data_IF_330685611288
#
_entry.id   IF_330685611288
#
_cell.length_a   1.000
_cell.length_b   1.000
_cell.length_c   1.000
_cell.angle_alpha   90.00
_cell.angle_beta   90.00
_cell.angle_gamma   90.00
#
_symmetry.space_group_name_H-M   'P 1'
#
loop_
_entity.id
_entity.type
_entity.pdbx_description
1 polymer ?
#
# COMPACT_ATOMS: atom_id res chain seq x y z
N UNK A 1 -6.75 0.13 -5.82
CA UNK A 1 -6.72 0.89 -7.95
C UNK A 1 -7.44 1.41 -8.10
N UNK A 2 -9.06 1.19 -7.50
CA UNK A 2 -10.20 2.46 -7.98
C UNK A 2 -10.30 3.48 -7.25
N UNK A 3 -10.35 2.97 -6.08
CA UNK A 3 -9.95 3.76 -4.97
C UNK A 3 -8.80 5.17 -5.05
N UNK A 4 -7.73 4.49 -5.44
CA UNK A 4 -6.57 5.07 -5.59
C UNK A 4 -6.47 6.10 -7.06
N UNK A 5 -6.91 5.75 -8.23
CA UNK A 5 -7.67 6.72 -9.21
C UNK A 5 -9.07 7.24 -8.64
N UNK A 6 -9.66 7.75 -8.28
CA UNK A 6 -10.70 8.66 -7.99
C UNK A 6 -10.14 9.61 -6.75
N UNK A 7 -8.74 9.14 -6.17
CA UNK A 7 -8.33 9.97 -5.33
C UNK A 7 -7.14 10.59 -6.38
N UNK A 8 -6.90 10.44 -7.25
CA UNK A 8 -6.22 11.17 -8.21
C UNK A 8 -6.61 12.21 -9.37
N UNK A 9 -7.87 11.43 -9.57
CA UNK A 9 -9.13 12.38 -10.30
C UNK A 9 -9.52 13.97 -9.54
N UNK A 10 -9.76 13.21 -7.87
CA UNK A 10 -10.28 14.45 -7.35
C UNK A 10 -8.98 15.01 -6.91
N UNK A 11 -7.73 14.91 -6.92
CA UNK A 11 -6.61 15.72 -7.05
C UNK A 11 -6.68 16.48 -7.94
N UNK A 12 -6.80 15.90 -9.10
CA UNK A 12 -6.31 16.88 -10.51
C UNK A 12 -8.08 17.89 -10.50
N UNK A 13 -9.07 17.52 -10.12
CA UNK A 13 -10.04 18.20 -9.90
C UNK A 13 -9.84 19.50 -8.88
N UNK A 14 -9.28 19.29 -7.81
CA UNK A 14 -8.88 20.46 -6.67
C UNK A 14 -7.73 21.37 -7.55
N UNK A 15 -7.50 21.06 -8.18
CA UNK A 15 -6.07 21.55 -9.32
C UNK A 15 -6.43 22.43 -10.41
N UNK A 16 -8.07 22.77 -10.79
CA UNK A 16 -8.47 23.04 -11.35
C UNK A 16 -8.70 21.88 -13.14
N UNK A 17 -7.82 20.94 -12.89
CA UNK A 17 -7.70 20.80 -13.88
C UNK A 17 -8.92 19.54 -14.24
N UNK A 18 -9.13 19.48 -15.74
CA UNK A 18 -10.47 18.55 -16.02
C UNK A 18 -10.30 17.46 -16.03
N UNK A 19 -11.23 16.44 -14.91
CA UNK A 19 -11.28 15.20 -14.59
C UNK A 19 -11.54 14.38 -15.75
N UNK A 20 -12.74 14.65 -16.94
CA UNK A 20 -13.17 14.14 -18.51
C UNK A 20 -11.44 14.07 -18.84
N UNK A 21 -11.09 15.09 -18.89
CA UNK A 21 -9.25 14.66 -20.11
C UNK A 21 -8.44 14.15 -19.52
N UNK A 22 -8.34 13.94 -18.10
CA UNK A 22 -7.49 12.91 -17.41
C UNK A 22 -8.01 11.59 -17.51
N UNK A 23 -9.04 11.20 -17.43
CA UNK A 23 -9.84 10.05 -17.77
C UNK A 23 -9.17 9.77 -19.14
N UNK A 24 -9.64 10.70 -19.98
CA UNK A 24 -9.03 10.09 -21.47
C UNK A 24 -7.43 9.94 -21.60
N UNK A 25 -6.57 10.98 -21.07
CA UNK A 25 -5.31 10.48 -20.73
C UNK A 25 -5.22 9.05 -20.32
N UNK A 26 -5.55 8.61 -18.91
CA UNK A 26 -5.58 7.84 -18.33
C UNK A 26 -5.76 6.65 -19.44
N UNK A 27 -7.03 6.25 -20.25
CA UNK A 27 -6.97 5.18 -21.18
C UNK A 27 -6.02 5.22 -22.28
N UNK A 28 -5.56 6.32 -23.00
CA UNK A 28 -4.37 6.20 -24.04
C UNK A 28 -2.91 5.53 -23.11
N UNK A 29 -2.50 6.62 -22.01
CA UNK A 29 -2.06 5.83 -21.42
C UNK A 29 -1.38 4.12 -20.87
N UNK A 30 -2.80 4.04 -20.48
CA UNK A 30 -2.87 2.52 -20.18
C UNK A 30 -3.01 1.33 -21.34
N UNK A 31 -3.78 2.00 -22.28
CA UNK A 31 -3.47 1.08 -23.85
C UNK A 31 -1.99 1.26 -24.29
N UNK A 32 -1.71 2.34 -24.01
CA UNK A 32 -0.10 2.59 -24.91
C UNK A 32 0.67 1.70 -23.63
N UNK A 33 0.74 1.49 -22.41
CA UNK A 33 1.46 0.68 -21.33
C UNK A 33 1.21 -0.66 -21.23
N UNK A 34 -0.02 -1.14 -22.00
CA UNK A 34 0.28 -2.66 -22.56
C UNK A 34 1.28 -2.71 -23.42
N UNK A 35 1.72 -2.05 -24.39
CA UNK A 35 2.65 -2.59 -25.66
C UNK A 35 4.34 -2.81 -24.89
N UNK A 36 4.03 -1.45 -24.62
CA UNK A 36 5.45 -1.32 -23.59
C UNK A 36 5.90 -2.23 -22.97
N UNK A 37 4.48 -2.36 -21.83
CA UNK A 37 4.85 -3.40 -20.82
C UNK A 37 5.46 -4.67 -21.29
N UNK A 38 4.40 -5.25 -22.08
CA UNK A 38 4.82 -6.67 -22.92
C UNK A 38 6.27 -6.54 -23.32
N UNK A 39 6.49 -5.35 -24.28
CA UNK A 39 8.08 -5.54 -24.36
C UNK A 39 9.01 -5.45 -23.39
N UNK A 40 9.20 -4.88 -22.73
CA UNK A 40 9.43 -4.96 -21.61
C UNK A 40 9.67 -6.13 -20.46
N UNK A 41 8.69 -6.92 -20.99
CA UNK A 41 8.96 -8.01 -20.16
C UNK A 41 9.70 -9.37 -21.13
N UNK A 42 8.97 -9.17 -22.16
CA UNK A 42 9.70 -9.93 -23.21
C UNK A 42 11.26 -10.14 -22.87
N UNK A 43 11.74 -8.83 -23.05
CA UNK A 43 13.24 -8.35 -23.22
C UNK A 43 13.94 -8.81 -21.60
N UNK A 44 12.95 -8.32 -20.42
CA UNK A 44 13.32 -9.15 -19.28
C UNK A 44 13.55 -10.87 -19.40
N UNK A 45 12.77 -11.19 -19.33
CA UNK A 45 12.95 -12.64 -19.55
C UNK A 45 13.56 -13.17 -20.53
N UNK A 46 14.18 -12.61 -21.74
CA UNK A 46 15.10 -12.83 -22.89
C UNK A 46 16.79 -12.87 -22.01
N UNK A 47 16.61 -12.11 -21.08
CA UNK A 47 18.26 -11.28 -20.30
C UNK A 47 18.60 -12.22 -19.46
N UNK A 48 17.46 -12.66 -18.31
CA UNK A 48 17.09 -13.20 -17.17
C UNK A 48 16.08 -14.13 -16.68
N UNK A 49 16.98 -14.96 -16.30
CA UNK A 49 15.91 -16.65 -15.55
C UNK A 49 14.87 -15.79 -14.32
N UNK A 50 13.72 -15.74 -14.63
CA UNK A 50 12.45 -15.56 -13.47
C UNK A 50 11.67 -16.70 -13.76
N UNK A 51 11.47 -16.78 -12.27
CA UNK A 51 11.86 -16.19 -11.18
C UNK A 51 13.41 -16.90 -11.06
N UNK A 52 14.19 -15.85 -10.23
CA UNK A 52 15.74 -15.63 -10.30
C UNK A 52 16.01 -15.18 -8.85
N UNK A 53 17.29 -15.70 -8.98
CA UNK A 53 17.54 -14.22 -7.76
C UNK A 53 18.04 -13.14 -7.26
N UNK A 54 18.06 -12.51 -8.68
CA UNK A 54 18.38 -10.67 -8.94
C UNK A 54 16.75 -10.34 -9.31
N UNK A 55 15.78 -11.59 -9.74
CA UNK A 55 14.48 -10.98 -9.59
C UNK A 55 13.19 -12.27 -9.29
N UNK A 56 13.27 -11.81 -7.91
CA UNK A 56 12.19 -12.77 -6.98
C UNK A 56 10.90 -11.92 -7.06
N UNK A 57 9.92 -12.95 -7.57
CA UNK A 57 8.60 -12.54 -7.92
C UNK A 57 7.56 -12.59 -6.53
N UNK A 58 8.12 -12.29 -5.20
CA UNK A 58 7.02 -12.26 -4.42
C UNK A 58 5.50 -12.28 -4.65
N UNK A 59 5.29 -10.95 -4.83
CA UNK A 59 4.15 -10.86 -5.41
C UNK A 59 3.03 -12.14 -6.36
N UNK A 60 3.20 -12.39 -7.32
CA UNK A 60 3.08 -13.27 -8.04
C UNK A 60 2.88 -14.80 -7.19
N UNK A 61 3.95 -15.09 -6.26
CA UNK A 61 3.54 -16.07 -5.02
C UNK A 61 2.45 -15.91 -4.58
N UNK A 62 1.98 -15.21 -3.71
CA UNK A 62 1.35 -14.71 -3.26
C UNK A 62 -0.40 -15.32 -3.70
N UNK A 63 -0.26 -14.37 -5.11
CA UNK A 63 -1.40 -14.40 -5.71
C UNK A 63 -1.73 -15.98 -6.17
N UNK A 64 -0.70 -16.92 -6.97
CA UNK A 64 -0.38 -17.90 -6.73
C UNK A 64 -1.34 -18.92 -5.60
N UNK A 65 -0.85 -18.53 -4.33
CA UNK A 65 -1.27 -19.11 -3.08
C UNK A 65 -2.58 -18.84 -2.86
N UNK A 66 -2.77 -17.66 -3.16
CA UNK A 66 -5.02 -17.49 -3.00
C UNK A 66 -5.92 -18.51 -3.96
N UNK A 67 -5.36 -18.54 -4.84
CA UNK A 67 -5.50 -19.53 -6.23
C UNK A 67 -5.91 -20.73 -5.81
N UNK A 68 -4.66 -21.08 -5.20
CA UNK A 68 -4.45 -22.66 -4.91
C UNK A 68 -5.32 -22.76 -3.81
N UNK A 69 -5.29 -21.63 -2.58
CA UNK A 69 -6.74 -21.95 -1.65
C UNK A 69 -7.70 -21.90 -2.04
N UNK A 70 -7.90 -20.75 -3.47
CA UNK A 70 -9.83 -21.33 -3.25
C UNK A 70 -10.21 -21.87 -4.37
N UNK A 71 -9.41 -22.92 -4.79
CA UNK A 71 -9.46 -23.75 -5.78
C UNK A 71 -9.09 -25.09 -4.60
N UNK A 72 -8.29 -25.48 -3.90
CA UNK A 72 -8.57 -26.87 -3.21
C UNK A 72 -8.44 -26.35 -1.74
N UNK A 73 -9.72 -25.66 -1.17
CA UNK A 73 -9.70 -25.29 0.05
C UNK A 73 -8.60 -25.01 1.21
N UNK A 74 -9.13 -24.87 2.32
CA UNK A 74 -8.45 -24.33 3.62
C UNK A 74 -7.25 -25.64 4.06
N UNK A 75 -7.78 -26.52 2.92
CA UNK A 75 -6.69 -28.15 3.40
C UNK A 75 -5.56 -27.72 2.47
N UNK A 76 -5.53 -26.71 1.41
CA UNK A 76 -3.75 -26.68 0.57
C UNK A 76 -2.77 -25.30 1.58
N UNK A 77 -3.54 -25.60 3.09
CA UNK A 77 -2.29 -24.21 3.70
C UNK A 77 -1.62 -24.54 4.66
N UNK A 78 -0.58 -24.51 4.85
CA UNK A 78 0.40 -25.15 6.41
C UNK A 78 -0.19 -25.25 7.25
N UNK A 79 -0.38 -26.14 8.56
CA UNK A 79 -1.10 -26.07 9.66
C UNK A 79 -1.03 -25.31 10.45
N UNK A 80 -0.10 -24.31 10.39
CA UNK A 80 0.50 -23.21 11.55
C UNK A 80 -0.59 -22.01 10.70
N UNK A 81 -0.84 -21.86 9.17
CA UNK A 81 -1.42 -20.10 8.50
C UNK A 81 -3.20 -20.58 9.07
N UNK A 82 -3.60 -21.53 10.17
CA UNK A 82 -4.88 -21.33 10.56
C UNK A 82 -4.69 -20.42 11.46
N UNK A 83 -4.05 -21.14 12.56
CA UNK A 83 -3.83 -20.08 14.10
C UNK A 83 -3.28 -18.79 13.94
N UNK A 84 -2.07 -18.47 12.81
CA UNK A 84 -2.12 -17.12 12.81
C UNK A 84 -2.94 -16.15 12.15
N UNK A 85 -4.20 -16.58 11.30
CA UNK A 85 -5.04 -15.58 11.03
C UNK A 85 -6.59 -15.75 12.33
N UNK A 86 -6.50 -16.70 12.65
CA UNK A 86 -7.22 -16.43 13.78
C UNK A 86 -7.21 -15.43 15.26
N UNK A 87 -5.73 -15.77 15.07
CA UNK A 87 -4.89 -14.48 16.15
C UNK A 87 -4.90 -13.67 15.84
N UNK A 88 -4.36 -12.94 14.11
CA UNK A 88 -4.54 -11.70 13.72
C UNK A 88 -6.09 -11.40 13.58
N UNK A 89 -6.88 -11.69 13.09
CA UNK A 89 -8.22 -11.15 13.07
C UNK A 89 -8.74 -11.25 14.69
N UNK A 90 -8.26 -11.84 15.55
CA UNK A 90 -8.70 -11.82 16.96
C UNK A 90 -7.92 -10.14 17.83
N UNK A 91 -6.76 -9.96 17.18
CA UNK A 91 -5.73 -8.79 17.40
C UNK A 91 -6.87 -7.87 16.48
N UNK A 92 -6.87 -7.26 15.24
CA UNK A 92 -7.64 -7.05 14.73
C UNK A 92 -9.37 -6.33 15.54
N UNK A 93 -9.73 -7.33 15.60
CA UNK A 93 -11.49 -6.97 16.10
C UNK A 93 -10.85 -6.56 17.86
N UNK A 94 -9.98 -6.76 18.73
CA UNK A 94 -9.60 -6.20 19.69
C UNK A 94 -9.39 -4.41 19.36
N UNK A 95 -8.43 -4.46 18.55
CA UNK A 95 -7.95 -2.93 18.30
C UNK A 95 -9.10 -2.09 17.93
N UNK A 96 -10.29 -2.92 17.06
CA UNK A 96 -11.10 -2.20 16.64
C UNK A 96 -12.31 -1.86 17.71
N UNK A 97 -12.33 -2.70 18.66
CA UNK A 97 -13.04 -2.49 19.53
C UNK A 97 -12.65 -1.85 20.63
N UNK A 98 -11.03 -1.46 20.56
CA UNK A 98 -10.52 -0.91 21.53
C UNK A 98 -11.03 0.45 21.41
N UNK A 99 -10.81 1.06 19.76
CA UNK A 99 -10.77 2.32 19.09
C UNK A 99 -12.34 2.91 19.48
N UNK A 100 -13.38 2.26 19.41
CA UNK A 100 -14.58 2.55 19.35
C UNK A 100 -15.07 2.77 20.76
N UNK A 101 -14.40 2.09 21.79
CA UNK A 101 -15.21 1.40 22.77
C UNK A 101 -14.08 3.38 23.97
N UNK A 102 -13.36 3.84 23.42
CA UNK A 102 -12.65 4.64 24.06
C UNK A 102 -11.80 5.63 22.65
N UNK A 103 -12.32 6.50 22.31
CA UNK A 103 -12.47 7.40 21.26
C UNK A 103 -11.75 8.59 21.89
N UNK A 104 -11.85 9.02 22.78
CA UNK A 104 -10.79 9.58 23.20
C UNK A 104 -9.66 9.44 23.66
N UNK A 105 -9.15 8.19 23.50
CA UNK A 105 -7.82 7.81 23.86
C UNK A 105 -7.42 6.91 22.23
N UNK A 106 -8.17 6.56 21.23
CA UNK A 106 -7.92 6.18 20.00
C UNK A 106 -6.91 6.61 19.36
N UNK A 107 -6.02 7.91 19.32
CA UNK A 107 -4.99 8.13 18.67
C UNK A 107 -3.80 7.49 19.78
N UNK A 108 -3.60 6.85 20.94
CA UNK A 108 -2.98 5.60 21.50
C UNK A 108 -2.60 4.59 21.11
N UNK A 109 -4.60 4.39 20.31
CA UNK A 109 -4.24 2.65 19.86
C UNK A 109 -3.43 2.53 18.07
N UNK A 110 -3.00 1.86 18.03
CA UNK A 110 -2.44 1.38 16.77
C UNK A 110 -3.50 0.93 16.09
N UNK A 111 -3.57 1.52 14.75
CA UNK A 111 -4.38 1.59 13.89
C UNK A 111 -3.70 -0.13 12.98
N UNK A 112 -5.22 -0.90 13.24
CA UNK A 112 -5.50 -1.88 12.60
C UNK A 112 -5.05 -2.51 11.41
N UNK A 113 -5.41 -1.37 10.37
CA UNK A 113 -4.69 -1.43 8.95
C UNK A 113 -3.20 -0.63 9.07
N UNK A 114 -2.77 -0.20 9.68
CA UNK A 114 -1.21 0.12 9.31
C UNK A 114 -0.35 -1.36 10.24
N UNK A 115 -1.47 -2.08 11.19
CA UNK A 115 -0.53 -3.01 11.87
C UNK A 115 -0.23 -4.43 10.40
N UNK A 116 -1.49 -4.53 9.98
CA UNK A 116 -1.74 -5.42 8.75
C UNK A 116 -0.44 -5.14 7.75
N UNK A 117 -0.74 -3.75 6.94
CA UNK A 117 0.45 -2.99 6.13
C UNK A 117 1.27 -3.69 6.61
N UNK A 118 2.04 -3.06 8.05
CA UNK A 118 3.50 -3.26 8.35
C UNK A 118 3.63 -5.00 8.56
N UNK A 119 2.86 -5.96 9.09
CA UNK A 119 3.34 -7.41 8.51
C UNK A 119 3.73 -7.69 7.69
N UNK A 120 2.96 -7.40 6.27
CA UNK A 120 3.37 -7.21 5.01
C UNK A 120 4.68 -6.59 4.48
N UNK A 121 4.91 -4.98 4.96
CA UNK A 121 6.45 -4.92 4.46
C UNK A 121 7.27 -5.06 4.93
N UNK A 122 8.67 -4.88 4.21
CA UNK A 122 10.17 -5.37 4.54
C UNK A 122 10.32 -4.12 5.50
N UNK A 123 11.19 -4.31 6.39
CA UNK A 123 11.74 -2.90 7.11
C UNK A 123 12.75 -1.78 6.57
N UNK A 124 12.73 -2.27 5.60
CA UNK A 124 13.50 -0.87 4.67
C UNK A 124 12.48 0.03 3.83
N UNK A 125 11.83 -0.79 3.77
CA UNK A 125 10.43 0.17 3.71
C UNK A 125 9.45 0.82 4.16
N UNK A 126 9.54 0.44 5.54
CA UNK A 126 8.55 1.12 6.72
C UNK A 126 9.50 1.91 7.81
N UNK A 127 10.65 1.53 8.00
CA UNK A 127 11.71 2.43 8.38
C UNK A 127 11.99 3.73 7.80
N UNK A 128 12.26 4.11 7.04
CA UNK A 128 11.98 5.37 6.31
C UNK A 128 10.94 6.12 6.40
N UNK A 129 9.59 5.57 6.46
CA UNK A 129 8.29 5.97 6.62
C UNK A 129 7.92 6.37 7.85
N UNK A 130 8.91 5.78 9.05
CA UNK A 130 8.39 5.89 10.27
C UNK A 130 9.52 7.14 11.03
N UNK A 131 10.22 6.91 10.38
CA UNK A 131 11.52 8.47 10.55
C UNK A 131 11.07 9.98 9.89
N UNK A 132 10.48 9.65 8.83
CA UNK A 132 9.69 11.22 8.27
C UNK A 132 8.26 11.59 8.72
N UNK A 133 7.76 10.20 9.65
CA UNK A 133 6.90 10.48 10.48
C UNK A 133 6.58 11.73 11.84
N UNK A 134 7.97 10.58 12.50
CA UNK A 134 8.31 11.08 13.33
C UNK A 134 8.86 12.95 13.18
N UNK A 135 9.68 12.92 11.84
CA UNK A 135 10.20 14.09 11.74
C UNK A 135 9.12 15.21 11.74
N UNK A 136 7.66 15.03 10.93
CA UNK A 136 6.41 15.79 10.45
C UNK A 136 5.95 16.01 11.94
N UNK A 137 6.06 14.49 12.39
CA UNK A 137 5.30 14.83 14.41
C UNK A 137 5.77 15.94 15.14
N UNK A 138 7.29 16.00 15.13
CA UNK A 138 8.56 16.80 16.02
C UNK A 138 8.24 18.04 15.74
N UNK A 139 8.16 18.69 13.52
CA UNK A 139 7.99 19.85 13.07
C UNK A 139 6.46 20.40 13.85
N UNK A 140 5.26 19.69 13.57
CA UNK A 140 3.90 20.16 13.84
C UNK A 140 3.71 20.57 15.34
N UNK A 141 4.30 19.66 16.55
CA UNK A 141 4.81 20.35 17.67
C UNK A 141 5.61 21.99 18.12
N UNK A 142 6.36 22.10 17.40
CA UNK A 142 7.39 23.23 17.39
C UNK A 142 6.87 24.06 16.45
N UNK A 143 6.88 23.67 15.45
CA UNK A 143 5.94 25.18 14.38
C UNK A 143 5.22 24.62 13.45
N UNK A 144 3.90 24.83 14.04
CA UNK A 144 2.42 24.43 13.48
C UNK A 144 2.51 25.13 12.66
N UNK A 145 2.33 26.54 12.32
CA UNK A 145 2.18 27.49 11.15
C UNK A 145 3.09 26.82 9.92
N UNK A 146 4.33 26.62 10.57
CA UNK A 146 5.33 26.16 9.15
C UNK A 146 4.50 24.80 8.62
N UNK A 147 4.78 24.09 9.46
CA UNK A 147 3.41 22.83 9.10
C UNK A 147 2.44 22.61 8.32
N UNK A 148 1.50 23.40 8.66
CA UNK A 148 0.68 23.62 7.78
C UNK A 148 1.08 23.96 6.56
N UNK A 149 1.64 25.13 6.31
CA UNK A 149 2.17 25.58 4.88
C UNK A 149 3.12 24.80 4.07
N UNK A 150 3.94 24.35 4.68
CA UNK A 150 5.10 23.49 3.87
C UNK A 150 5.58 22.09 4.11
N UNK A 151 4.68 20.91 4.73
CA UNK A 151 4.95 19.86 5.35
C UNK A 151 4.16 18.96 3.98
N UNK A 152 3.31 19.26 3.25
CA UNK A 152 2.91 18.82 1.97
C UNK A 152 4.30 18.76 0.76
N UNK A 153 4.59 19.63 0.47
CA UNK A 153 5.51 20.55 -0.15
C UNK A 153 6.77 19.45 -0.12
N UNK A 154 7.61 19.39 1.68
CA UNK A 154 8.12 19.09 1.57
C UNK A 154 8.51 17.12 1.25
N UNK A 155 7.06 16.43 2.02
CA UNK A 155 6.79 15.40 1.48
C UNK A 155 6.38 14.73 0.46
N UNK A 156 6.28 16.00 -0.86
CA UNK A 156 5.86 15.43 -2.31
C UNK A 156 7.37 15.23 -2.65
N UNK A 157 8.39 15.59 -2.28
CA UNK A 157 9.52 15.50 -3.35
C UNK A 157 9.59 16.66 -3.80
N UNK A 158 11.01 17.17 -3.81
CA UNK A 158 11.36 18.36 -5.01
C UNK A 158 11.71 17.77 -6.42
#
# INVERSE_FOLDING_TARGET
QAGDLMQDLKAGYLLGASSYVQFKAQMVGSIASVFVSLFAFDLYRSLYTIPGKSFPVPASAIWRDMAELLNEGIGSLAPSVLPFVVLGGALGILISVAQAKFPGKAHLIPSGVALAIGMYLPPYWTIPRVIGGLVVYYWNRQSPRSHASYAVIVASGF
#
